data_IF_913947942046
#
_entry.id   IF_913947942046
#
_cell.length_a   1.000
_cell.length_b   1.000
_cell.length_c   1.000
_cell.angle_alpha   90.00
_cell.angle_beta   90.00
_cell.angle_gamma   90.00
#
_symmetry.space_group_name_H-M   'P 1'
#
loop_
_entity.id
_entity.type
_entity.pdbx_description
1 polymer ?
#
# COMPACT_ATOMS: atom_id res chain seq x y z
N UNK A 1 -4.53 8.45 -24.12
CA UNK A 1 -3.45 9.72 -24.11
C UNK A 1 -2.80 9.39 -22.93
N UNK A 2 -1.51 9.26 -22.81
CA UNK A 2 -0.67 8.78 -21.64
C UNK A 2 -0.70 9.41 -20.37
N UNK A 3 -0.33 8.94 -19.64
CA UNK A 3 0.47 8.91 -18.48
C UNK A 3 0.63 8.75 -17.30
N UNK A 4 1.29 6.93 -17.28
CA UNK A 4 2.84 6.81 -17.14
C UNK A 4 2.88 7.36 -15.69
N UNK A 5 3.14 6.04 -14.26
CA UNK A 5 3.90 6.60 -13.33
C UNK A 5 4.67 7.94 -12.85
N UNK A 6 4.20 8.19 -11.31
CA UNK A 6 5.10 9.24 -11.07
C UNK A 6 5.34 8.28 -9.32
N UNK A 7 6.53 7.51 -9.18
CA UNK A 7 7.01 7.37 -7.87
C UNK A 7 8.43 8.20 -7.91
N UNK A 8 8.04 8.91 -6.80
CA UNK A 8 8.43 9.86 -6.00
C UNK A 8 9.42 9.22 -5.39
N UNK A 9 10.98 8.85 -6.13
CA UNK A 9 12.00 8.40 -5.35
C UNK A 9 12.69 9.63 -4.47
N UNK A 10 12.92 10.08 -3.69
CA UNK A 10 13.56 10.96 -2.90
C UNK A 10 14.70 10.32 -2.54
N UNK A 11 15.95 10.77 -3.38
CA UNK A 11 17.28 10.75 -2.81
C UNK A 11 18.06 11.31 -3.16
N UNK A 12 18.63 12.45 -3.24
CA UNK A 12 19.70 13.15 -3.64
C UNK A 12 19.98 14.53 -4.42
N UNK A 13 20.01 15.79 -4.44
CA UNK A 13 20.76 16.88 -4.96
C UNK A 13 21.66 16.44 -6.33
N UNK A 14 21.16 17.26 -6.95
CA UNK A 14 22.02 18.29 -7.93
C UNK A 14 21.11 19.21 -8.68
N UNK A 15 20.93 20.51 -8.24
CA UNK A 15 21.24 21.51 -9.80
C UNK A 15 20.21 21.78 -10.54
N UNK A 16 19.76 22.94 -10.74
CA UNK A 16 18.91 23.62 -11.87
C UNK A 16 18.16 23.30 -13.15
N UNK A 17 16.55 24.16 -12.78
CA UNK A 17 16.09 23.86 -14.03
C UNK A 17 14.50 24.19 -14.00
N UNK A 18 14.37 25.32 -13.77
CA UNK A 18 13.33 26.63 -14.22
C UNK A 18 11.70 25.55 -14.09
N UNK A 19 10.42 25.72 -13.18
CA UNK A 19 9.20 26.49 -13.51
C UNK A 19 8.61 27.29 -12.64
N UNK A 20 8.01 28.02 -13.00
CA UNK A 20 7.84 29.31 -11.94
C UNK A 20 6.20 29.18 -10.92
N UNK A 21 6.59 29.24 -9.47
CA UNK A 21 5.41 29.90 -9.37
C UNK A 21 4.57 28.92 -8.14
N UNK A 22 4.72 27.66 -7.46
CA UNK A 22 4.09 27.26 -6.67
C UNK A 22 5.10 27.52 -5.15
N UNK A 23 5.21 28.04 -4.30
CA UNK A 23 5.59 28.03 -3.16
C UNK A 23 5.46 26.23 -2.73
N UNK A 24 6.00 25.40 -2.43
CA UNK A 24 5.80 24.25 -2.11
C UNK A 24 6.20 24.87 -0.57
N UNK A 25 5.16 24.97 -0.01
CA UNK A 25 4.64 24.88 1.54
C UNK A 25 5.51 24.35 2.12
N UNK A 26 6.77 24.89 2.85
CA UNK A 26 7.82 24.36 3.99
C UNK A 26 7.10 22.95 4.61
N UNK A 27 7.58 21.58 4.65
CA UNK A 27 6.84 20.62 4.83
C UNK A 27 6.63 20.99 6.42
N UNK A 28 7.13 21.84 7.09
CA UNK A 28 7.14 21.88 8.91
C UNK A 28 5.39 22.50 9.01
N UNK A 29 4.57 22.64 8.21
CA UNK A 29 2.98 23.27 8.40
C UNK A 29 1.72 22.05 7.96
N UNK A 30 2.02 21.05 6.96
CA UNK A 30 1.68 19.85 6.73
C UNK A 30 0.98 18.79 7.77
N UNK A 31 -0.06 19.20 8.56
CA UNK A 31 -0.58 18.54 9.25
C UNK A 31 -0.98 17.33 8.58
N UNK A 32 -0.54 15.75 8.48
CA UNK A 32 -0.88 14.62 7.68
C UNK A 32 -1.45 13.99 8.79
N UNK A 33 -2.62 12.89 8.12
CA UNK A 33 -3.33 12.42 8.84
C UNK A 33 -3.66 10.99 8.35
N UNK A 34 -2.93 9.66 8.94
CA UNK A 34 -3.66 8.38 8.35
C UNK A 34 -5.04 8.14 8.81
N UNK A 35 -5.73 8.27 7.89
CA UNK A 35 -7.41 7.59 8.26
C UNK A 35 -7.32 6.07 7.72
N UNK A 36 -7.74 5.19 8.20
CA UNK A 36 -8.49 4.12 8.20
C UNK A 36 -9.85 3.63 8.25
N UNK A 37 -10.29 3.48 6.91
CA UNK A 37 -11.87 3.31 7.24
C UNK A 37 -13.05 1.95 7.10
N UNK A 38 -13.40 1.53 8.12
CA UNK A 38 -14.12 0.19 8.75
C UNK A 38 -15.13 0.23 8.39
N UNK A 39 -15.95 -0.82 7.68
CA UNK A 39 -17.43 -1.05 7.90
C UNK A 39 -18.28 -2.32 9.10
N UNK A 40 -19.10 -1.37 9.89
CA UNK A 40 -18.99 -1.63 11.04
C UNK A 40 -18.27 -2.11 11.92
N UNK A 41 -18.64 -2.76 13.51
CA UNK A 41 -18.02 -3.39 14.37
C UNK A 41 -17.01 -4.54 14.33
N UNK A 42 -17.23 -5.51 13.39
CA UNK A 42 -17.01 -6.70 12.97
C UNK A 42 -15.41 -7.05 12.31
N UNK A 43 -14.73 -5.91 12.32
CA UNK A 43 -13.56 -5.51 11.14
C UNK A 43 -12.38 -5.50 12.03
N UNK A 44 -12.27 -4.84 13.17
CA UNK A 44 -11.25 -4.41 13.63
C UNK A 44 -9.93 -5.61 13.75
N UNK A 45 -10.61 -6.12 15.01
CA UNK A 45 -9.98 -7.56 15.41
C UNK A 45 -9.22 -8.01 14.14
N UNK A 46 -9.63 -8.76 12.92
CA UNK A 46 -8.96 -9.20 11.69
C UNK A 46 -7.90 -8.44 11.52
N UNK A 47 -7.63 -7.15 11.31
CA UNK A 47 -6.62 -6.82 11.53
C UNK A 47 -5.45 -6.47 11.86
N UNK A 48 -5.27 -6.46 13.79
CA UNK A 48 -4.39 -6.35 14.63
C UNK A 48 -3.57 -6.26 14.03
N UNK A 49 -2.09 -7.17 13.56
CA UNK A 49 -0.95 -6.61 12.88
C UNK A 49 -0.97 -5.48 11.74
N UNK A 50 -1.75 -5.47 11.26
CA UNK A 50 -1.74 -3.90 9.83
C UNK A 50 -2.23 -2.75 10.84
N UNK A 51 -3.21 -2.88 11.84
CA UNK A 51 -3.38 -1.62 12.42
C UNK A 51 -2.44 -1.23 13.18
N UNK A 52 -1.57 -2.73 14.40
CA UNK A 52 -0.61 -1.84 15.18
C UNK A 52 0.54 -1.06 14.17
N UNK A 53 0.82 -1.79 12.83
CA UNK A 53 1.87 -1.54 12.32
C UNK A 53 1.41 -0.03 11.86
N UNK A 54 0.42 0.65 11.06
CA UNK A 54 -0.54 1.51 11.13
C UNK A 54 0.13 2.65 12.16
N UNK A 55 -0.65 1.95 13.45
CA UNK A 55 -0.28 3.25 14.46
C UNK A 55 0.94 3.48 14.86
N UNK A 56 1.90 2.63 14.72
CA UNK A 56 3.22 2.50 14.80
C UNK A 56 4.05 3.83 14.34
N UNK A 57 3.79 3.48 13.13
CA UNK A 57 4.41 4.78 12.21
C UNK A 57 4.11 5.94 11.99
N UNK A 58 2.26 5.95 12.17
CA UNK A 58 2.06 7.34 12.07
C UNK A 58 2.36 8.25 13.50
N UNK A 59 2.56 7.59 14.55
CA UNK A 59 3.28 8.29 16.27
C UNK A 59 4.64 8.17 15.49
N UNK A 60 5.51 7.09 14.72
CA UNK A 60 7.32 7.81 14.25
C UNK A 60 7.01 8.78 13.53
N UNK A 61 6.04 9.37 12.71
CA UNK A 61 6.19 10.12 11.81
C UNK A 61 5.33 11.68 12.56
N UNK A 62 4.83 11.63 13.52
CA UNK A 62 3.95 12.15 14.00
C UNK A 62 2.59 12.91 13.52
N UNK A 63 2.23 11.62 12.69
CA UNK A 63 0.90 11.76 12.33
C UNK A 63 -0.28 11.36 12.93
N UNK A 64 -1.56 12.14 12.52
CA UNK A 64 -2.59 12.16 13.27
C UNK A 64 -3.21 10.66 12.80
N UNK A 65 -3.88 9.77 13.58
CA UNK A 65 -4.33 8.30 12.98
C UNK A 65 -5.65 8.46 13.69
N UNK A 66 -6.35 7.95 12.34
CA UNK A 66 -8.14 7.88 12.60
C UNK A 66 -8.37 6.92 12.42
N UNK A 67 -9.32 6.44 13.04
CA UNK A 67 -10.28 4.87 12.41
C UNK A 67 -11.91 5.31 12.31
N UNK A 68 -12.49 5.68 10.93
CA UNK A 68 -13.37 5.99 11.05
C UNK A 68 -14.68 4.80 10.29
N UNK A 69 -15.65 4.28 10.83
CA UNK A 69 -16.97 3.57 10.60
C UNK A 69 -17.29 4.37 9.60
N UNK A 70 -17.98 3.64 8.20
CA UNK A 70 -18.48 4.16 6.96
C UNK A 70 -19.99 4.38 7.63
N UNK A 71 -20.35 3.47 8.38
CA UNK A 71 -21.92 3.96 8.65
C UNK A 71 -22.39 4.43 9.39
N UNK A 72 -21.45 6.34 9.58
CA UNK A 72 -21.55 6.87 10.62
C UNK A 72 -21.57 7.73 9.61
N UNK A 73 -21.36 7.89 8.22
CA UNK A 73 -21.14 8.31 7.23
C UNK A 73 -21.68 8.42 6.01
N UNK A 74 -22.53 7.56 5.66
CA UNK A 74 -23.41 7.60 4.41
C UNK A 74 -23.85 8.38 3.39
N UNK A 75 -24.39 9.52 4.57
CA UNK A 75 -24.83 10.33 3.82
C UNK A 75 -24.03 11.95 3.40
N UNK A 76 -22.56 11.61 3.65
CA UNK A 76 -21.68 12.70 3.61
C UNK A 76 -20.42 12.55 2.89
N UNK A 77 -20.33 11.57 2.04
CA UNK A 77 -18.80 11.49 1.71
C UNK A 77 -18.85 11.72 0.13
N UNK A 78 -18.46 12.73 -0.32
CA UNK A 78 -18.15 13.27 -1.73
C UNK A 78 -16.54 12.99 -1.67
N UNK A 79 -15.82 12.07 -1.27
CA UNK A 79 -14.40 12.08 -1.01
C UNK A 79 -13.90 11.71 -2.62
N UNK A 80 -12.77 12.57 -3.56
CA UNK A 80 -12.23 12.51 -4.50
C UNK A 80 -11.40 10.93 -4.44
N UNK A 81 -11.39 10.57 -5.05
CA UNK A 81 -10.27 8.97 -5.69
C UNK A 81 -8.97 9.08 -5.00
N UNK A 82 -8.40 8.27 -4.32
CA UNK A 82 -7.01 8.39 -3.74
C UNK A 82 -6.04 8.71 -5.13
N UNK A 83 -4.82 9.42 -5.07
CA UNK A 83 -3.91 10.00 -5.69
C UNK A 83 -3.01 8.90 -5.96
N UNK A 84 -2.71 7.86 -5.36
CA UNK A 84 -2.03 6.78 -5.36
C UNK A 84 -2.89 5.38 -4.62
N UNK A 85 -1.99 4.36 -4.61
CA UNK A 85 -2.53 2.68 -4.46
C UNK A 85 -0.97 2.57 -4.00
N UNK A 86 -1.56 1.96 -2.40
CA UNK A 86 -0.52 1.20 -1.19
C UNK A 86 -0.75 -0.60 -2.00
N UNK A 87 0.34 -1.32 -2.29
CA UNK A 87 0.62 -2.75 -2.79
C UNK A 87 -0.24 -3.84 -2.08
N UNK A 88 -1.00 -4.79 -2.30
CA UNK A 88 -1.53 -5.75 -1.65
C UNK A 88 -0.25 -7.11 -1.39
N UNK A 89 -0.19 -7.41 -0.36
CA UNK A 89 0.97 -8.72 -0.07
C UNK A 89 0.94 -10.05 -0.85
N UNK A 90 -0.24 -10.53 -2.03
CA UNK A 90 0.32 -11.35 -2.75
C UNK A 90 0.41 -10.93 -4.06
N UNK A 91 0.89 -9.84 -4.18
CA UNK A 91 1.31 -9.09 -5.60
C UNK A 91 2.87 -9.55 -5.26
N UNK A 92 3.37 -9.76 -4.31
CA UNK A 92 5.05 -10.35 -4.04
C UNK A 92 5.16 -11.00 -3.18
N UNK A 93 4.02 -11.95 -2.85
CA UNK A 93 3.99 -12.98 -1.41
C UNK A 93 4.71 -12.55 -0.11
N UNK A 94 4.33 -11.45 0.28
CA UNK A 94 4.54 -10.79 0.81
C UNK A 94 6.13 -10.24 1.47
N UNK A 95 6.85 -10.42 0.19
CA UNK A 95 8.30 -9.56 0.53
C UNK A 95 8.24 -8.67 0.58
N UNK A 96 9.29 -8.33 1.50
CA UNK A 96 9.26 -6.57 1.77
C UNK A 96 10.30 -6.04 1.33
N UNK A 97 10.45 -4.34 1.42
CA UNK A 97 11.54 -3.77 0.83
C UNK A 97 11.70 -2.84 1.62
N UNK A 98 13.26 -2.87 2.49
CA UNK A 98 12.98 -1.50 3.52
C UNK A 98 13.08 -0.65 2.58
N UNK A 99 13.25 -0.33 1.43
CA UNK A 99 13.81 1.46 0.77
C UNK A 99 12.33 1.59 0.26
N UNK A 100 11.15 0.77 -0.03
CA UNK A 100 10.01 0.73 -0.97
C UNK A 100 8.43 1.01 0.61
N UNK A 101 8.89 0.27 1.05
CA UNK A 101 8.08 -0.55 1.97
C UNK A 101 7.94 0.10 3.51
N UNK A 102 7.22 0.86 4.06
CA UNK A 102 6.51 1.31 5.63
C UNK A 102 5.61 0.93 6.54
N UNK A 103 4.75 0.53 6.10
CA UNK A 103 3.59 -0.16 6.98
C UNK A 103 2.70 -1.42 6.22
N UNK A 104 2.31 -1.99 7.31
CA UNK A 104 1.63 -3.06 6.60
C UNK A 104 0.09 -2.54 6.21
N UNK A 105 -0.56 -2.84 5.54
CA UNK A 105 -2.22 -2.33 5.68
C UNK A 105 -2.86 -2.94 4.55
N UNK A 106 -4.16 -3.55 5.64
CA UNK A 106 -5.57 -4.53 4.50
C UNK A 106 -4.96 -5.80 4.89
N UNK A 107 -3.63 -6.30 5.34
CA UNK A 107 -3.42 -7.55 5.71
C UNK A 107 -4.19 -8.27 7.25
N UNK A 108 -5.23 -9.07 6.54
CA UNK A 108 -6.34 -10.11 7.74
C UNK A 108 -5.35 -11.04 8.07
N UNK A 109 -5.41 -11.68 9.95
CA UNK A 109 -4.69 -12.35 10.55
C UNK A 109 -5.15 -13.90 9.84
N UNK A 110 -6.53 -14.30 9.71
CA UNK A 110 -7.12 -15.57 9.44
C UNK A 110 -6.24 -15.78 7.96
N UNK A 111 -5.34 -14.93 7.26
CA UNK A 111 -4.49 -14.95 5.90
C UNK A 111 -3.14 -15.29 6.23
N UNK A 112 -2.96 -15.59 7.82
CA UNK A 112 -1.61 -14.97 7.91
C UNK A 112 -0.97 -17.15 7.47
N UNK A 113 0.18 -16.60 7.53
CA UNK A 113 0.89 -18.41 6.92
C UNK A 113 2.66 -18.15 7.51
N UNK A 114 2.92 -19.54 7.44
CA UNK A 114 4.16 -20.12 7.70
C UNK A 114 4.51 -20.25 6.28
N UNK A 115 5.93 -19.85 5.87
CA UNK A 115 6.67 -20.60 4.85
C UNK A 115 7.77 -21.47 5.22
N UNK A 116 7.33 -22.43 3.94
CA UNK A 116 8.11 -24.07 4.67
C UNK A 116 9.46 -23.58 3.31
N UNK A 117 10.02 -23.08 3.16
CA UNK A 117 11.48 -23.04 1.78
C UNK A 117 11.47 -21.91 1.35
N UNK A 118 12.93 -21.50 1.36
CA UNK A 118 13.85 -20.39 1.37
C UNK A 118 14.69 -20.76 0.12
N UNK A 119 14.58 -19.63 -0.82
CA UNK A 119 14.26 -18.19 -0.82
C UNK A 119 12.53 -18.48 -1.03
N UNK A 120 11.77 -17.51 -0.43
CA UNK A 120 10.32 -17.32 -0.97
C UNK A 120 10.32 -16.78 -1.96
N UNK A 121 9.34 -17.87 -3.19
CA UNK A 121 9.44 -16.96 -4.05
C UNK A 121 8.41 -15.50 -4.32
N UNK A 122 8.62 -14.78 -5.47
CA UNK A 122 8.14 -13.42 -5.70
C UNK A 122 6.66 -13.89 -6.06
N UNK A 123 6.28 -14.53 -7.07
CA UNK A 123 5.03 -14.78 -7.31
C UNK A 123 4.01 -15.53 -6.52
N UNK A 124 3.19 -14.95 -5.67
CA UNK A 124 2.09 -15.47 -4.73
C UNK A 124 1.75 -16.47 -5.40
N UNK A 125 1.08 -18.19 -4.78
CA UNK A 125 0.41 -19.05 -5.45
C UNK A 125 -1.29 -18.77 -4.87
N UNK A 126 -1.53 -17.68 -4.04
CA UNK A 126 -2.41 -17.09 -3.61
C UNK A 126 -2.91 -15.92 -3.38
N UNK A 127 -3.51 -15.08 -3.52
CA UNK A 127 -3.92 -14.09 -3.35
C UNK A 127 -4.38 -13.67 -1.84
N UNK A 128 -5.24 -14.59 -0.77
CA UNK A 128 -5.61 -15.24 0.31
C UNK A 128 -4.55 -15.74 1.26
N UNK A 129 -3.13 -15.71 0.87
CA UNK A 129 -2.30 -15.29 1.69
C UNK A 129 -1.03 -14.80 1.81
N UNK A 130 -0.48 -14.65 3.37
CA UNK A 130 0.46 -13.43 3.85
C UNK A 130 1.44 -14.43 5.01
N UNK A 131 2.87 -13.89 4.65
CA UNK A 131 4.13 -14.24 5.72
C UNK A 131 4.07 -12.45 6.24
N UNK A 132 4.65 -12.86 7.67
CA UNK A 132 4.84 -11.82 8.27
C UNK A 132 6.53 -11.00 8.40
N UNK A 133 6.26 -9.78 7.62
CA UNK A 133 8.22 -9.32 7.33
C UNK A 133 8.42 -8.95 8.74
N UNK A 134 7.64 -8.66 9.63
CA UNK A 134 8.02 -8.51 10.99
C UNK A 134 8.37 -9.76 11.56
N UNK A 135 9.80 -9.97 12.52
CA UNK A 135 10.21 -11.31 12.89
C UNK A 135 10.24 -11.22 14.15
N UNK A 136 9.33 -10.07 14.48
CA UNK A 136 8.65 -10.05 15.97
C UNK A 136 7.45 -8.76 16.26
N UNK A 137 7.14 -8.95 17.72
CA UNK A 137 5.56 -8.03 17.49
C UNK A 137 6.20 -6.61 17.95
N UNK A 138 5.29 -5.68 17.47
CA UNK A 138 5.38 -4.57 17.27
C UNK A 138 4.78 -4.05 18.81
N UNK A 139 5.76 -2.99 19.51
CA UNK A 139 5.76 -2.56 20.95
C UNK A 139 5.85 -1.24 20.80
N UNK A 140 4.43 -0.32 20.43
CA UNK A 140 4.36 0.64 20.86
C UNK A 140 4.91 1.87 21.72
N UNK A 141 5.17 1.14 22.85
CA UNK A 141 5.86 2.02 23.52
C UNK A 141 7.23 2.40 23.07
N UNK A 142 8.11 1.81 21.83
CA UNK A 142 9.19 1.78 21.00
C UNK A 142 8.69 2.66 19.71
N UNK A 143 7.42 2.72 19.51
CA UNK A 143 7.32 3.65 18.30
C UNK A 143 7.30 5.22 18.75
N UNK A 144 8.50 6.11 18.37
CA UNK A 144 8.86 7.54 18.83
C UNK A 144 9.94 7.83 17.25
N UNK A 145 9.06 9.40 17.59
CA UNK A 145 10.28 9.98 16.26
C UNK A 145 11.76 9.56 16.49
N UNK A 146 12.12 9.02 15.11
CA UNK A 146 13.80 8.35 14.57
C UNK A 146 13.58 6.84 15.28
N UNK A 147 12.63 6.33 15.79
CA UNK A 147 12.70 4.89 16.39
C UNK A 147 11.36 3.96 16.00
N UNK A 148 11.57 3.25 15.08
CA UNK A 148 10.55 1.63 14.56
C UNK A 148 10.45 0.62 15.84
N UNK A 149 9.61 -0.25 15.83
CA UNK A 149 10.09 -1.44 16.70
C UNK A 149 10.29 -2.08 15.12
N UNK A 150 10.49 -2.15 14.59
CA UNK A 150 10.19 -2.98 13.02
C UNK A 150 11.87 -3.91 13.26
N UNK A 151 11.40 -5.26 14.06
CA UNK A 151 12.46 -6.01 13.52
C UNK A 151 11.74 -7.11 11.99
N UNK A 152 12.98 -7.20 11.16
CA UNK A 152 12.17 -7.96 9.82
C UNK A 152 12.83 -9.03 9.96
N UNK A 153 12.08 -10.02 9.28
CA UNK A 153 12.58 -11.24 9.08
C UNK A 153 13.21 -11.56 7.60
N UNK A 154 14.30 -11.43 7.82
CA UNK A 154 15.59 -11.42 6.77
C UNK A 154 15.27 -12.19 5.25
N UNK A 155 14.55 -13.15 5.62
CA UNK A 155 14.04 -14.14 4.59
C UNK A 155 13.08 -13.64 3.69
N UNK A 156 12.35 -12.67 4.34
CA UNK A 156 11.32 -11.86 3.34
C UNK A 156 11.98 -10.37 2.80
N UNK A 157 12.80 -10.47 2.84
CA UNK A 157 13.68 -9.08 2.45
C UNK A 157 14.10 -9.17 1.01
N UNK A 158 13.76 -8.20 0.04
CA UNK A 158 14.11 -8.25 -0.78
C UNK A 158 14.61 -7.16 -1.39
N UNK A 159 14.93 -6.52 -2.71
CA UNK A 159 15.51 -5.46 -3.26
C UNK A 159 14.27 -4.70 -3.57
N UNK A 160 14.02 -3.50 -3.77
CA UNK A 160 13.38 -2.55 -3.91
C UNK A 160 12.95 -2.44 -6.23
N UNK A 161 14.12 -2.90 -6.58
CA UNK A 161 14.40 -3.22 -7.68
C UNK A 161 13.07 -4.56 -8.25
N UNK A 162 13.26 -5.64 -7.28
CA UNK A 162 12.21 -7.30 -7.92
C UNK A 162 11.20 -6.57 -7.37
N UNK A 163 10.73 -5.79 -6.78
CA UNK A 163 9.18 -5.57 -6.04
C UNK A 163 8.87 -4.43 -7.57
N UNK A 164 9.92 -3.65 -8.01
CA UNK A 164 9.31 -2.56 -8.91
C UNK A 164 8.84 -3.47 -10.11
N UNK A 165 9.79 -4.29 -10.51
CA UNK A 165 9.41 -5.17 -11.60
C UNK A 165 8.41 -5.95 -11.73
N UNK A 166 8.09 -7.01 -10.70
CA UNK A 166 6.83 -6.86 -10.61
C UNK A 166 5.63 -6.53 -10.07
N UNK A 167 5.49 -4.96 -9.95
CA UNK A 167 4.26 -4.22 -9.68
C UNK A 167 3.96 -3.68 -11.31
N UNK A 168 5.21 -3.15 -12.19
CA UNK A 168 5.51 -3.01 -13.56
C UNK A 168 4.33 -4.23 -14.20
N UNK A 169 5.10 -5.28 -14.08
CA UNK A 169 4.48 -6.41 -14.53
C UNK A 169 2.92 -6.68 -14.78
N UNK A 170 2.67 -7.01 -13.25
CA UNK A 170 1.41 -7.18 -13.12
C UNK A 170 0.22 -6.23 -12.90
N UNK A 171 0.69 -4.53 -13.67
CA UNK A 171 0.16 -3.69 -13.84
C UNK A 171 -0.54 -3.19 -15.60
N UNK A 172 0.51 -4.17 -15.87
CA UNK A 172 0.43 -4.21 -17.23
C UNK A 172 -0.34 -5.12 -17.66
N UNK A 173 -0.26 -6.65 -17.32
CA UNK A 173 -0.93 -7.51 -17.36
C UNK A 173 -2.53 -6.91 -17.06
N UNK A 174 -2.97 -6.19 -15.95
CA UNK A 174 -4.00 -5.46 -15.86
C UNK A 174 -4.28 -4.71 -16.95
N UNK A 175 -4.04 -3.92 -17.57
CA UNK A 175 -4.67 -2.76 -18.36
C UNK A 175 -4.59 -3.88 -19.78
N UNK A 176 -3.90 -5.20 -20.05
CA UNK A 176 -4.47 -5.59 -21.49
C UNK A 176 -5.87 -6.89 -20.72
N UNK A 177 -5.76 -6.91 -19.69
CA UNK A 177 -7.17 -7.54 -19.55
C UNK A 177 -8.33 -6.57 -19.65
N UNK A 178 -7.98 -5.57 -19.26
CA UNK A 178 -9.22 -4.36 -19.24
C UNK A 178 -9.45 -4.14 -20.72
N UNK A 179 -8.58 -4.01 -21.57
CA UNK A 179 -8.67 -4.09 -22.68
C UNK A 179 -9.43 -4.66 -23.41
N UNK A 180 -8.99 -6.45 -23.13
CA UNK A 180 -10.07 -7.01 -23.96
C UNK A 180 -11.44 -6.85 -23.15
N UNK A 181 -11.64 -7.07 -22.47
CA UNK A 181 -13.04 -6.81 -21.70
C UNK A 181 -13.89 -5.72 -22.13
N UNK A 182 -13.36 -4.51 -22.56
CA UNK A 182 -13.30 -3.10 -22.99
C UNK A 182 -14.32 -3.33 -24.31
N UNK A 183 -13.12 -4.29 -25.30
CA UNK A 183 -13.25 -4.42 -26.62
C UNK A 183 -14.73 -5.31 -26.53
N UNK A 184 -14.69 -6.17 -25.63
CA UNK A 184 -16.23 -7.28 -25.46
C UNK A 184 -17.31 -6.84 -25.51
N UNK A 185 -17.03 -5.38 -24.53
CA UNK A 185 -18.46 -5.02 -24.01
C UNK A 185 -18.92 -4.12 -25.49
N UNK A 186 -17.74 -3.59 -26.18
CA UNK A 186 -18.40 -2.51 -27.23
C UNK A 186 -18.66 -3.60 -27.77
N UNK A 187 -18.13 -4.82 -28.60
CA UNK A 187 -19.00 -5.23 -29.85
C UNK A 187 -20.12 -6.13 -29.32
N UNK A 188 -20.58 -6.83 -28.08
CA UNK A 188 -22.01 -6.84 -27.43
C UNK A 188 -23.09 -5.44 -27.48
N UNK A 189 -22.36 -4.08 -27.11
CA UNK A 189 -23.23 -3.03 -27.47
C UNK A 189 -23.45 -3.32 -28.43
N UNK A 190 -22.97 -2.76 -29.58
CA UNK A 190 -23.41 -2.60 -31.02
C UNK A 190 -23.80 -3.75 -31.49
N UNK A 191 -23.99 -5.33 -31.40
CA UNK A 191 -24.76 -6.15 -32.05
C UNK A 191 -26.81 -5.81 -30.85
N UNK A 192 -26.65 -5.15 -29.75
CA UNK A 192 -28.01 -5.13 -29.17
C UNK A 192 -28.67 -3.59 -29.84
N UNK A 193 -27.58 -2.96 -30.31
CA UNK A 193 -28.74 -1.66 -31.42
C UNK A 193 -28.83 -2.18 -32.39
N UNK A 194 -28.71 -3.26 -32.69
CA UNK A 194 -28.77 -3.71 -33.82
C UNK A 194 -30.29 -4.64 -33.94
#
# INVERSE_FOLDING_TARGET
MENLVRVVEDNQDVGYGGYPGQLLKSHSEQRIAIVVVIMGHKGIGKYQKAMLSISCYAKVQGYDFRVLNTSHYTDRCQQKNGTAWARDNWITNSLWSLKRDFMIHGWKENQLRTYHSIPVPIASKSTAAWYNPLGGSINMSLCTPGNTSWLYDRNLLIAKNDIDRRLQYIAKDAEKRKAAVLRTLQSLRNASDK
#
